data_IF_690260390852
#
_entry.id   IF_690260390852
#
_cell.length_a   1.000
_cell.length_b   1.000
_cell.length_c   1.000
_cell.angle_alpha   90.00
_cell.angle_beta   90.00
_cell.angle_gamma   90.00
#
_symmetry.space_group_name_H-M   'P 1'
#
loop_
_entity.id
_entity.type
_entity.pdbx_description
1 polymer ?
#
# COMPACT_ATOMS: atom_id res chain seq x y z
N UNK A 1 -17.53 -17.41 28.86
CA UNK A 1 -16.46 -16.87 27.78
C UNK A 1 -16.99 -15.87 27.21
N UNK A 2 -16.15 -15.27 27.64
CA UNK A 2 -16.84 -13.31 27.67
C UNK A 2 -16.58 -12.59 26.49
N UNK A 3 -17.83 -12.40 25.84
CA UNK A 3 -17.85 -10.82 24.86
C UNK A 3 -17.04 -9.73 25.48
N UNK A 4 -16.12 -8.88 24.49
CA UNK A 4 -16.11 -7.56 24.75
C UNK A 4 -16.35 -7.06 23.83
N UNK A 5 -17.18 -6.11 23.09
CA UNK A 5 -17.26 -4.77 22.24
C UNK A 5 -17.08 -3.66 22.81
N UNK A 6 -16.82 -2.83 22.24
CA UNK A 6 -16.71 -1.27 22.62
C UNK A 6 -15.74 -0.58 22.31
N UNK A 7 -15.53 0.48 21.15
CA UNK A 7 -16.13 1.96 21.66
C UNK A 7 -16.13 2.54 20.05
N UNK A 8 -17.68 3.00 20.35
CA UNK A 8 -17.66 4.29 19.42
C UNK A 8 -18.95 4.80 19.91
N UNK A 9 -18.76 6.24 19.95
CA UNK A 9 -19.68 7.25 21.14
C UNK A 9 -20.58 7.62 20.09
N UNK A 10 -22.15 7.56 20.43
CA UNK A 10 -23.26 8.07 19.62
C UNK A 10 -22.99 10.01 20.00
N UNK A 11 -23.67 10.58 19.26
CA UNK A 11 -23.65 11.88 19.53
C UNK A 11 -24.75 11.97 18.32
N UNK A 12 -25.74 12.44 19.21
CA UNK A 12 -26.86 12.83 18.04
C UNK A 12 -27.54 14.39 18.79
N UNK A 13 -27.80 14.50 17.54
CA UNK A 13 -29.10 16.06 17.12
C UNK A 13 -29.43 16.59 15.74
N UNK A 14 -30.39 16.77 15.47
CA UNK A 14 -31.17 17.45 14.96
C UNK A 14 -30.96 18.45 14.10
N UNK A 15 -31.63 18.47 13.05
CA UNK A 15 -31.86 19.56 12.30
C UNK A 15 -32.23 19.26 10.97
N UNK A 16 -33.81 19.31 10.89
CA UNK A 16 -34.14 19.72 9.62
C UNK A 16 -34.57 20.57 9.12
N UNK A 17 -33.78 21.34 8.09
CA UNK A 17 -34.56 22.23 6.78
C UNK A 17 -34.61 21.83 5.12
N UNK A 18 -35.53 22.32 4.95
CA UNK A 18 -35.65 21.63 3.73
C UNK A 18 -35.90 22.87 2.68
N UNK A 19 -35.83 22.57 1.08
CA UNK A 19 -36.59 24.01 -0.08
C UNK A 19 -34.98 24.64 0.02
N UNK A 20 -34.03 24.78 -1.39
CA UNK A 20 -35.26 24.60 -2.73
C UNK A 20 -34.02 24.26 -3.92
N UNK A 21 -34.87 23.69 -4.58
CA UNK A 21 -34.99 23.12 -5.91
C UNK A 21 -34.94 24.29 -6.69
N UNK A 22 -33.48 24.70 -7.61
CA UNK A 22 -33.27 25.06 -9.08
C UNK A 22 -31.87 25.22 -8.91
N UNK A 23 -31.06 24.15 -9.84
CA UNK A 23 -30.32 24.60 -11.31
C UNK A 23 -29.92 23.55 -11.89
N UNK A 24 -29.85 24.04 -13.22
CA UNK A 24 -29.49 22.45 -14.56
C UNK A 24 -28.57 22.36 -13.97
N UNK A 25 -28.24 21.01 -14.70
CA UNK A 25 -27.37 19.88 -15.24
C UNK A 25 -26.78 20.73 -16.92
N UNK A 26 -25.89 21.18 -16.50
CA UNK A 26 -24.73 21.65 -17.21
C UNK A 26 -23.88 20.15 -17.76
N UNK A 27 -24.38 19.42 -18.32
CA UNK A 27 -23.44 18.54 -19.22
C UNK A 27 -21.94 19.13 -19.11
N UNK A 28 -21.33 18.66 -18.62
CA UNK A 28 -19.75 18.46 -18.74
C UNK A 28 -19.59 17.86 -19.54
N UNK A 29 -19.21 17.94 -20.79
CA UNK A 29 -18.92 17.31 -22.00
C UNK A 29 -17.64 16.53 -21.76
N UNK A 30 -17.64 15.06 -21.23
CA UNK A 30 -16.36 14.29 -21.52
C UNK A 30 -15.78 14.25 -22.26
N UNK A 31 -14.76 14.77 -22.19
CA UNK A 31 -13.58 15.36 -23.12
C UNK A 31 -12.79 13.33 -22.88
N UNK A 32 -13.18 13.18 -24.22
CA UNK A 32 -12.38 11.68 -24.25
C UNK A 32 -10.97 12.22 -25.11
N UNK A 33 -10.10 11.92 -23.82
CA UNK A 33 -8.66 12.14 -24.41
C UNK A 33 -8.11 11.02 -25.33
N UNK A 34 -7.51 11.19 -26.19
CA UNK A 34 -7.13 10.27 -27.41
C UNK A 34 -6.45 8.88 -26.44
N UNK A 35 -7.45 7.70 -27.07
CA UNK A 35 -6.47 6.58 -26.40
C UNK A 35 -5.31 6.57 -26.68
N UNK A 36 -4.17 6.09 -25.51
CA UNK A 36 -2.98 5.82 -25.04
C UNK A 36 -2.86 4.98 -25.75
N UNK A 37 -1.78 4.55 -26.78
CA UNK A 37 -1.36 3.43 -27.10
C UNK A 37 -1.61 2.29 -26.03
N UNK A 38 -0.96 2.19 -25.04
CA UNK A 38 -0.64 1.92 -23.66
C UNK A 38 -2.46 0.67 -23.51
N UNK A 39 -3.36 2.04 -23.42
CA UNK A 39 -4.96 1.79 -23.48
C UNK A 39 -5.08 0.47 -24.23
N UNK A 40 -4.81 -0.10 -25.37
CA UNK A 40 -5.18 -1.21 -25.80
C UNK A 40 -3.95 -2.55 -25.85
N UNK A 41 -2.77 -2.30 -25.44
CA UNK A 41 -1.80 -3.20 -25.17
C UNK A 41 -1.86 -3.72 -23.36
N UNK A 42 -2.08 -2.77 -22.39
CA UNK A 42 -1.78 -3.30 -21.43
C UNK A 42 -3.47 -3.36 -20.71
N UNK A 43 -3.75 -4.97 -19.93
CA UNK A 43 -4.84 -5.01 -18.67
C UNK A 43 -4.75 -3.44 -18.25
N UNK A 44 -5.85 -2.86 -17.93
CA UNK A 44 -6.43 -2.04 -16.92
C UNK A 44 -5.67 -1.95 -15.66
N UNK A 45 -5.61 -2.80 -15.36
CA UNK A 45 -4.81 -2.86 -13.65
C UNK A 45 -2.93 -2.58 -13.72
N UNK A 46 -2.37 -2.74 -15.13
CA UNK A 46 -0.92 -2.90 -15.00
C UNK A 46 -0.83 -1.35 -15.76
N UNK A 47 -1.88 -0.57 -16.54
CA UNK A 47 -2.01 1.16 -16.42
C UNK A 47 -1.87 1.66 -15.31
N UNK A 48 -2.90 1.13 -14.12
CA UNK A 48 -3.04 1.87 -13.21
C UNK A 48 -1.86 1.91 -12.24
N UNK A 49 -1.21 0.67 -12.09
CA UNK A 49 0.38 0.48 -11.65
C UNK A 49 1.35 1.33 -11.97
N UNK A 50 1.71 1.44 -13.43
CA UNK A 50 2.25 2.29 -14.00
C UNK A 50 2.44 3.71 -13.29
N UNK A 51 0.87 4.31 -13.78
CA UNK A 51 0.64 5.42 -13.42
C UNK A 51 1.03 5.51 -12.27
N UNK A 52 0.43 4.92 -11.21
CA UNK A 52 0.71 5.14 -9.48
C UNK A 52 2.49 4.98 -9.90
N UNK A 53 2.66 4.49 -10.28
CA UNK A 53 4.67 4.07 -9.94
C UNK A 53 5.26 5.75 -10.85
N UNK A 54 4.54 5.96 -11.96
CA UNK A 54 5.04 7.37 -12.65
C UNK A 54 4.78 8.81 -12.13
N UNK A 55 3.66 8.62 -10.59
CA UNK A 55 3.00 9.30 -9.89
C UNK A 55 4.29 9.61 -8.97
N UNK A 56 4.36 8.39 -7.93
CA UNK A 56 5.86 8.31 -6.97
C UNK A 56 6.40 9.11 -7.57
N UNK A 57 7.14 8.78 -8.57
CA UNK A 57 8.28 9.53 -9.09
C UNK A 57 8.51 10.73 -9.25
N UNK A 58 7.38 11.17 -9.24
CA UNK A 58 7.44 12.76 -10.25
C UNK A 58 6.51 13.77 -9.19
N UNK A 59 5.90 12.91 -8.21
CA UNK A 59 5.10 13.95 -7.44
C UNK A 59 4.87 13.67 -5.91
N UNK A 60 5.10 12.52 -5.65
CA UNK A 60 5.28 12.15 -4.19
C UNK A 60 6.07 13.00 -3.26
N UNK A 61 5.49 13.63 -2.04
CA UNK A 61 6.12 13.85 -1.49
C UNK A 61 6.45 13.55 0.16
N UNK A 62 7.51 13.02 -0.26
CA UNK A 62 8.19 12.17 1.59
C UNK A 62 9.15 12.97 2.10
N UNK A 63 9.32 12.48 3.21
CA UNK A 63 9.52 13.17 4.67
C UNK A 63 9.84 11.64 5.74
N UNK A 64 11.17 12.19 6.30
CA UNK A 64 10.91 11.22 7.85
C UNK A 64 10.10 11.50 8.74
N UNK A 65 9.65 12.71 8.61
CA UNK A 65 8.18 13.17 9.71
C UNK A 65 7.26 12.75 9.02
N UNK A 66 7.03 13.20 7.68
CA UNK A 66 5.73 12.49 6.84
C UNK A 66 5.74 11.13 6.31
N UNK A 67 5.98 10.24 6.59
CA UNK A 67 6.27 9.00 6.44
C UNK A 67 5.10 8.18 5.88
N UNK A 68 4.04 8.31 7.22
CA UNK A 68 2.65 7.27 7.35
C UNK A 68 1.61 8.12 6.28
N UNK A 69 1.95 9.75 6.34
CA UNK A 69 1.24 10.09 5.14
C UNK A 69 1.79 9.89 4.05
N UNK A 70 2.58 9.95 3.13
CA UNK A 70 3.16 9.61 1.90
C UNK A 70 2.54 8.07 1.73
N UNK A 71 2.73 7.33 2.80
CA UNK A 71 2.06 5.97 2.81
C UNK A 71 0.17 5.64 2.00
N UNK A 72 0.08 7.24 2.88
CA UNK A 72 -1.85 7.36 2.57
C UNK A 72 -1.75 7.86 1.40
N UNK A 73 -0.97 8.61 0.96
CA UNK A 73 -0.99 9.31 -0.56
C UNK A 73 -0.53 8.30 -1.89
N UNK A 74 0.41 7.36 -1.92
CA UNK A 74 0.49 6.18 -2.61
C UNK A 74 -0.52 5.84 -2.64
N UNK A 75 -1.70 4.93 -1.76
CA UNK A 75 -2.87 4.24 -1.58
C UNK A 75 -3.87 4.96 -2.51
N UNK A 76 -3.92 6.52 -2.11
CA UNK A 76 -5.37 7.26 -2.78
C UNK A 76 -4.97 7.18 -4.32
N UNK A 77 -3.60 7.49 -4.42
CA UNK A 77 -2.99 7.21 -5.76
C UNK A 77 -3.81 6.34 -6.72
N UNK A 78 -3.22 4.86 -6.07
CA UNK A 78 -3.41 4.18 -6.44
C UNK A 78 -4.92 3.65 -6.66
N UNK A 79 -5.74 3.67 -5.47
CA UNK A 79 -7.27 4.21 -5.90
C UNK A 79 -8.41 4.68 -6.88
N UNK A 80 -7.56 6.42 -6.49
CA UNK A 80 -8.02 7.14 -8.20
C UNK A 80 -7.48 6.34 -9.36
N UNK A 81 -6.14 5.93 -9.34
CA UNK A 81 -6.18 5.16 -10.92
C UNK A 81 -7.06 3.60 -11.38
N UNK A 82 -7.54 3.52 -9.98
CA UNK A 82 -8.42 1.93 -9.96
C UNK A 82 -9.84 2.04 -10.14
N UNK A 83 -10.22 3.29 -10.03
CA UNK A 83 -11.81 3.88 -10.20
C UNK A 83 -11.97 3.80 -8.81
N UNK A 84 -11.25 3.69 -7.37
CA UNK A 84 -11.67 2.67 -6.58
C UNK A 84 -11.73 1.30 -6.20
N UNK A 85 -11.57 0.64 -7.38
CA UNK A 85 -11.42 -0.78 -6.62
C UNK A 85 -10.16 -1.02 -5.82
N UNK A 86 -10.45 -1.53 -4.86
CA UNK A 86 -9.61 -1.46 -3.48
C UNK A 86 -8.57 -2.77 -3.60
N UNK A 87 -9.02 -3.67 -4.59
CA UNK A 87 -8.08 -5.39 -4.60
C UNK A 87 -7.13 -4.20 -5.65
N UNK A 88 -7.54 -4.09 -7.02
CA UNK A 88 -6.57 -3.41 -7.47
C UNK A 88 -5.51 -2.24 -7.31
N UNK A 89 -6.10 -1.41 -6.50
CA UNK A 89 -5.16 -0.56 -5.82
C UNK A 89 -4.46 -0.99 -4.88
N UNK A 90 -4.57 -1.96 -3.79
CA UNK A 90 -3.29 -2.91 -3.37
C UNK A 90 -2.50 -3.34 -4.38
N UNK A 91 -2.74 -3.56 -5.40
CA UNK A 91 -1.86 -4.73 -6.09
C UNK A 91 -1.32 -3.31 -7.21
N UNK A 92 -1.62 -2.39 -7.49
CA UNK A 92 -1.15 -1.11 -8.57
C UNK A 92 0.15 -0.52 -7.01
N UNK A 93 -0.61 -0.29 -5.48
CA UNK A 93 0.48 0.40 -4.68
C UNK A 93 1.44 -0.48 -4.40
N UNK A 94 1.37 -1.77 -4.25
CA UNK A 94 2.50 -3.01 -4.31
C UNK A 94 3.30 -2.81 -5.91
N UNK A 95 3.21 -2.57 -6.95
CA UNK A 95 4.07 -2.17 -7.79
C UNK A 95 4.28 -0.74 -7.99
N UNK A 96 3.85 -0.01 -7.84
CA UNK A 96 4.28 1.43 -7.66
C UNK A 96 5.44 1.42 -6.24
N UNK A 97 5.66 0.57 -5.50
CA UNK A 97 6.53 1.08 -4.28
C UNK A 97 7.15 -0.58 -4.29
N UNK A 98 7.46 -0.94 -5.62
CA UNK A 98 8.40 -2.01 -5.44
C UNK A 98 10.13 -1.66 -5.84
N UNK A 99 11.03 -1.95 -4.77
CA UNK A 99 12.24 -0.96 -4.76
C UNK A 99 13.71 -1.87 -5.50
N UNK A 100 12.93 -3.28 -5.92
CA UNK A 100 14.03 -4.53 -6.42
C UNK A 100 13.81 -4.18 -7.93
N UNK A 101 14.70 -4.06 -8.79
CA UNK A 101 14.89 -3.41 -10.24
C UNK A 101 15.07 -5.38 -10.75
N UNK A 102 15.36 -6.15 -10.29
CA UNK A 102 15.00 -7.67 -10.56
C UNK A 102 15.47 -8.54 -9.64
N UNK A 103 14.98 -9.91 -9.76
CA UNK A 103 15.27 -10.89 -9.21
C UNK A 103 16.38 -11.50 -9.94
N UNK A 104 17.17 -11.75 -8.60
CA UNK A 104 18.92 -12.77 -9.22
C UNK A 104 18.00 -14.13 -8.50
N UNK A 105 18.16 -15.21 -9.23
CA UNK A 105 18.00 -16.63 -8.79
C UNK A 105 19.14 -17.16 -8.51
N UNK A 106 19.38 -18.13 -7.93
CA UNK A 106 20.87 -18.79 -7.58
C UNK A 106 20.85 -20.14 -8.25
N UNK A 107 20.02 -20.16 -9.48
CA UNK A 107 20.29 -20.86 -10.43
C UNK A 107 21.15 -20.01 -11.74
N UNK A 108 21.47 -18.93 -11.67
CA UNK A 108 21.48 -18.02 -12.47
C UNK A 108 20.97 -17.20 -13.79
N UNK A 109 19.84 -17.41 -13.20
CA UNK A 109 18.47 -16.72 -14.50
C UNK A 109 18.65 -15.24 -13.31
N UNK A 110 18.13 -14.20 -14.16
CA UNK A 110 17.97 -12.87 -13.43
C UNK A 110 16.93 -12.58 -14.38
N UNK A 111 15.58 -12.13 -13.66
CA UNK A 111 14.38 -11.67 -14.10
C UNK A 111 14.12 -10.56 -13.65
N UNK A 112 13.59 -9.27 -14.81
CA UNK A 112 13.62 -8.11 -14.86
C UNK A 112 12.09 -7.79 -13.73
N UNK A 113 12.15 -7.49 -12.63
CA UNK A 113 10.76 -7.04 -12.28
C UNK A 113 10.34 -5.87 -12.38
N UNK A 114 10.95 -4.72 -13.23
CA UNK A 114 10.30 -3.73 -13.71
C UNK A 114 11.61 -3.26 -15.37
N UNK A 115 10.53 -2.55 -16.00
CA UNK A 115 10.70 -1.91 -17.24
C UNK A 115 11.57 -0.66 -17.12
N UNK A 116 11.33 -0.22 -15.90
CA UNK A 116 11.92 1.62 -15.81
C UNK A 116 13.28 1.73 -16.15
N UNK A 117 13.70 2.53 -16.88
CA UNK A 117 14.90 3.40 -16.75
C UNK A 117 15.50 3.57 -15.37
N UNK A 118 16.91 3.09 -15.64
CA UNK A 118 17.67 2.88 -14.33
C UNK A 118 17.59 4.60 -13.48
N UNK A 119 17.66 5.66 -14.53
CA UNK A 119 17.58 7.49 -14.05
C UNK A 119 16.02 7.21 -13.07
N UNK A 120 15.14 6.66 -14.00
CA UNK A 120 13.44 6.99 -12.95
C UNK A 120 13.66 5.95 -12.12
N UNK A 121 13.64 5.01 -12.45
CA UNK A 121 13.96 3.81 -10.87
C UNK A 121 14.21 4.32 -9.71
N UNK A 122 15.61 5.37 -9.94
CA UNK A 122 16.21 5.71 -9.09
C UNK A 122 15.24 7.13 -8.43
N UNK A 123 14.88 7.43 -9.71
CA UNK A 123 14.17 8.74 -8.90
C UNK A 123 12.79 8.45 -8.21
N UNK A 124 12.22 7.32 -8.37
CA UNK A 124 11.04 6.56 -8.07
C UNK A 124 11.40 6.28 -5.93
N UNK A 125 12.76 5.42 -6.11
CA UNK A 125 12.57 4.71 -4.89
C UNK A 125 13.66 5.97 -3.79
N UNK A 126 14.06 6.41 -4.29
CA UNK A 126 14.34 8.15 -3.52
C UNK A 126 13.38 9.06 -3.01
N UNK A 127 12.05 8.56 -3.64
CA UNK A 127 10.52 9.18 -3.05
C UNK A 127 9.73 8.40 -2.48
N UNK A 128 10.74 7.20 -1.76
CA UNK A 128 9.37 6.10 -1.33
C UNK A 128 10.21 6.72 0.67
N UNK A 129 9.13 6.18 1.56
CA UNK A 129 9.62 6.68 2.32
C UNK A 129 9.72 5.78 3.42
N UNK A 130 11.11 6.26 3.98
CA UNK A 130 12.14 5.10 4.57
C UNK A 130 11.87 4.97 6.02
N UNK A 131 11.06 5.48 6.91
CA UNK A 131 10.97 5.53 8.19
C UNK A 131 9.45 4.84 8.58
N UNK A 132 8.82 3.70 8.46
CA UNK A 132 7.49 3.36 8.69
C UNK A 132 7.62 2.66 10.40
N UNK A 133 8.64 2.40 11.12
CA UNK A 133 8.82 2.05 12.24
C UNK A 133 9.61 2.33 13.22
N UNK A 134 8.82 3.36 14.26
CA UNK A 134 9.47 3.67 15.27
C UNK A 134 10.39 3.44 16.06
N UNK A 135 10.25 2.02 16.69
CA UNK A 135 11.39 1.20 16.56
C UNK A 135 12.40 1.04 16.30
N UNK A 136 12.94 1.02 15.18
CA UNK A 136 14.19 0.99 14.52
C UNK A 136 14.56 2.23 13.47
N UNK A 137 15.07 3.28 14.41
CA UNK A 137 15.20 4.12 13.99
C UNK A 137 16.25 4.50 12.26
N UNK A 138 17.07 3.70 12.43
CA UNK A 138 17.74 3.48 11.72
C UNK A 138 17.91 2.42 9.93
N UNK A 139 16.97 2.34 10.20
CA UNK A 139 16.68 1.28 9.37
C UNK A 139 15.96 1.89 8.02
N UNK A 140 16.27 1.26 6.58
CA UNK A 140 15.74 1.39 5.26
C UNK A 140 13.65 0.52 6.11
N UNK A 141 13.31 1.27 5.32
CA UNK A 141 11.86 0.12 5.53
C UNK A 141 11.07 0.59 3.84
N UNK A 142 11.79 1.31 2.97
CA UNK A 142 11.35 1.42 1.56
C UNK A 142 10.07 0.07 1.20
N UNK A 143 11.58 -1.04 0.97
CA UNK A 143 10.59 -2.47 0.66
C UNK A 143 9.73 -2.74 1.59
N UNK A 144 9.67 -2.39 2.71
CA UNK A 144 8.42 -2.97 3.53
C UNK A 144 7.42 -2.28 3.19
N UNK A 145 6.87 -1.45 2.36
CA UNK A 145 5.45 -1.13 1.70
C UNK A 145 5.67 -2.21 0.60
N UNK A 146 6.31 -2.61 -0.22
CA UNK A 146 6.15 -3.64 -1.17
C UNK A 146 5.10 -5.11 -0.51
N UNK A 147 5.96 -5.36 0.98
CA UNK A 147 5.41 -6.24 1.61
C UNK A 147 4.15 -6.11 2.09
N UNK A 148 3.86 -4.83 2.43
CA UNK A 148 2.49 -4.49 2.93
C UNK A 148 1.58 -4.27 1.93
N UNK A 149 1.86 -3.90 1.27
CA UNK A 149 0.55 -3.82 -0.31
C UNK A 149 0.49 -5.05 -0.84
N UNK A 150 1.68 -6.01 -1.15
CA UNK A 150 1.68 -7.84 -2.01
C UNK A 150 0.46 -8.11 -0.77
N UNK A 151 1.15 -7.94 0.36
CA UNK A 151 0.50 -9.08 1.30
C UNK A 151 -1.15 -8.55 2.20
N UNK A 152 -1.62 -7.47 1.45
CA UNK A 152 -3.02 -6.52 1.90
C UNK A 152 -4.07 -6.92 0.50
N UNK A 153 -3.01 -7.00 -0.60
CA UNK A 153 -3.70 -7.45 -2.16
C UNK A 153 -3.76 -8.70 -1.89
N UNK A 154 -3.28 -10.03 -1.77
CA UNK A 154 -3.30 -11.00 -1.62
C UNK A 154 -4.06 -11.36 -0.80
N UNK A 155 -4.26 -10.79 0.57
CA UNK A 155 -5.24 -11.52 2.00
C UNK A 155 -6.82 -10.75 1.13
N UNK A 156 -6.88 -9.91 0.37
CA UNK A 156 -8.06 -9.18 0.01
C UNK A 156 -8.72 -10.23 -1.36
N UNK A 157 -7.30 -10.95 -2.27
CA UNK A 157 -7.92 -11.72 -3.10
C UNK A 157 -8.24 -12.53 -3.14
N UNK A 158 -7.72 -13.49 -2.14
CA UNK A 158 -7.98 -14.56 -1.78
C UNK A 158 -9.22 -14.49 -0.62
N UNK A 159 -9.70 -13.50 0.24
CA UNK A 159 -10.35 -13.47 0.91
C UNK A 159 -10.22 -14.22 2.26
N UNK A 160 -8.60 -14.39 2.65
CA UNK A 160 -8.18 -15.16 3.76
C UNK A 160 -6.68 -14.88 3.97
N UNK A 161 -7.23 -14.46 5.27
CA UNK A 161 -5.74 -14.53 5.97
C UNK A 161 -4.65 -15.66 5.43
N UNK A 162 -5.26 -16.96 5.58
CA UNK A 162 -4.16 -17.67 6.06
C UNK A 162 -3.91 -18.37 4.41
N UNK A 163 -4.80 -17.90 3.58
CA UNK A 163 -4.13 -18.13 1.94
C UNK A 163 -3.35 -17.15 2.18
N UNK A 164 -2.90 -15.94 2.00
CA UNK A 164 -2.50 -15.05 2.38
C UNK A 164 -0.52 -14.97 3.33
N UNK A 165 -1.12 -16.14 4.28
CA UNK A 165 -0.12 -16.10 5.44
C UNK A 165 0.98 -17.57 4.37
N UNK A 166 0.29 -18.19 4.04
CA UNK A 166 1.05 -19.66 3.27
C UNK A 166 1.70 -19.18 1.96
N UNK A 167 0.95 -17.91 1.22
CA UNK A 167 1.88 -17.19 -0.07
C UNK A 167 2.97 -16.30 0.15
N UNK A 168 2.50 -15.64 1.60
CA UNK A 168 3.59 -14.65 2.18
C UNK A 168 4.41 -15.45 2.40
N UNK A 169 4.93 -16.89 3.31
CA UNK A 169 5.80 -17.83 3.39
C UNK A 169 6.09 -18.31 2.04
N UNK A 170 5.37 -18.45 0.74
CA UNK A 170 6.27 -18.76 -0.04
C UNK A 170 6.95 -17.73 -0.96
N UNK A 171 6.65 -16.53 -0.36
CA UNK A 171 7.60 -15.40 -1.19
C UNK A 171 8.88 -14.85 -0.02
N UNK A 172 8.66 -15.42 1.01
CA UNK A 172 9.61 -15.70 2.21
C UNK A 172 10.71 -16.42 1.73
N UNK A 173 9.87 -17.54 1.45
CA UNK A 173 10.78 -18.77 0.90
C UNK A 173 11.63 -18.48 -0.45
N UNK A 174 10.69 -17.86 -1.73
CA UNK A 174 11.42 -17.22 -2.89
C UNK A 174 12.53 -16.12 -2.80
N UNK A 175 12.41 -15.15 -1.55
CA UNK A 175 13.73 -14.75 -1.40
C UNK A 175 14.27 -15.40 -0.58
N UNK A 176 14.48 -16.28 0.61
CA UNK A 176 15.46 -17.04 0.69
C UNK A 176 16.06 -17.59 -0.18
N UNK A 177 15.91 -18.57 -1.36
CA UNK A 177 15.86 -18.98 -2.17
C UNK A 177 16.36 -18.29 -3.25
N UNK A 178 15.99 -17.03 -3.66
CA UNK A 178 16.47 -16.08 -4.68
C UNK A 178 17.50 -14.96 -3.96
N UNK A 179 17.18 -14.55 -3.32
CA UNK A 179 18.51 -13.10 -2.64
C UNK A 179 19.43 -14.10 -1.76
N UNK A 180 20.58 -14.56 -2.37
CA UNK A 180 21.68 -15.14 -1.47
C UNK A 180 22.16 -14.18 -0.71
N UNK A 181 22.39 -14.31 0.66
CA UNK A 181 23.03 -13.08 1.38
C UNK A 181 22.01 -12.09 2.31
N UNK A 182 20.72 -12.07 2.33
CA UNK A 182 20.30 -11.05 3.52
C UNK A 182 19.75 -11.97 3.99
N UNK A 183 19.85 -11.33 5.77
CA UNK A 183 19.45 -12.13 6.50
C UNK A 183 17.99 -11.75 6.99
N UNK A 184 16.98 -13.05 7.11
CA UNK A 184 15.75 -12.12 7.86
C UNK A 184 15.40 -11.18 8.57
N UNK A 185 14.84 -9.94 7.87
CA UNK A 185 14.62 -8.83 8.39
C UNK A 185 13.39 -9.16 9.24
N UNK A 186 12.98 -9.01 10.63
CA UNK A 186 11.87 -9.04 10.93
C UNK A 186 10.43 -8.22 11.07
N UNK A 187 11.15 -6.93 10.18
CA UNK A 187 10.22 -5.60 9.59
C UNK A 187 9.68 -6.29 8.17
N UNK A 188 10.06 -7.06 7.79
CA UNK A 188 9.34 -7.84 6.57
C UNK A 188 7.96 -8.59 7.10
N UNK A 189 8.13 -9.40 7.58
CA UNK A 189 7.40 -10.20 8.61
C UNK A 189 6.36 -9.53 9.26
N UNK A 190 6.79 -8.37 9.62
CA UNK A 190 5.64 -7.37 10.64
C UNK A 190 4.97 -6.80 9.32
N UNK A 191 5.50 -5.78 7.64
CA UNK A 191 5.08 -5.47 7.40
C UNK A 191 3.66 -6.37 6.70
N UNK A 192 4.33 -7.78 5.90
CA UNK A 192 3.13 -8.58 5.79
C UNK A 192 1.97 -8.57 6.74
N UNK A 193 2.17 -8.59 7.74
CA UNK A 193 0.83 -9.22 9.10
C UNK A 193 0.60 -7.41 9.24
N UNK A 194 1.04 -6.63 8.85
CA UNK A 194 0.09 -5.37 8.34
C UNK A 194 -0.48 -4.98 7.65
N UNK A 195 0.17 -5.54 6.35
CA UNK A 195 -0.60 -5.66 5.14
C UNK A 195 -1.95 -6.35 5.74
N UNK A 196 -1.99 -7.71 5.96
CA UNK A 196 -3.25 -8.19 5.97
C UNK A 196 -4.25 -7.68 6.97
N UNK A 197 -3.71 -7.20 8.03
CA UNK A 197 -4.76 -6.17 8.67
C UNK A 197 -5.11 -5.26 7.99
N UNK A 198 -4.74 -4.48 7.29
CA UNK A 198 -5.17 -3.81 6.43
C UNK A 198 -6.10 -4.19 5.53
N UNK A 199 -5.67 -5.14 5.00
CA UNK A 199 -6.83 -5.82 4.16
C UNK A 199 -8.68 -6.16 4.77
N UNK A 200 -8.45 -6.96 5.88
CA UNK A 200 -9.47 -7.17 6.95
C UNK A 200 -10.44 -5.91 7.39
N UNK A 201 -9.64 -4.84 7.51
CA UNK A 201 -9.96 -3.28 8.27
C UNK A 201 -10.82 -2.95 7.02
N UNK A 202 -10.52 -2.78 5.73
CA UNK A 202 -10.63 -2.87 4.28
C UNK A 202 -12.51 -2.94 4.43
N UNK A 203 -12.78 -4.75 4.67
CA UNK A 203 -13.62 -5.38 4.60
C UNK A 203 -15.13 -4.60 5.12
N UNK A 204 -14.63 -3.81 6.61
CA UNK A 204 -15.72 -3.27 7.37
C UNK A 204 -15.81 -1.40 7.59
N UNK A 205 -14.68 -1.04 6.63
CA UNK A 205 -14.23 0.46 6.33
C UNK A 205 -13.32 0.53 5.54
N UNK A 206 -14.26 0.84 4.28
CA UNK A 206 -13.35 0.96 2.78
C UNK A 206 -12.95 2.22 2.99
N UNK A 207 -13.12 3.55 3.69
CA UNK A 207 -12.32 4.51 3.62
C UNK A 207 -10.88 4.34 4.57
N UNK A 208 -10.71 2.97 5.20
CA UNK A 208 -9.57 3.19 6.15
C UNK A 208 -8.41 3.28 5.17
N UNK A 209 -7.29 4.02 6.13
CA UNK A 209 -6.05 4.48 5.10
C UNK A 209 -4.79 3.34 6.00
N UNK A 210 -4.04 2.94 5.08
CA UNK A 210 -2.99 2.20 5.32
C UNK A 210 -2.03 2.56 6.87
N UNK A 211 -1.91 4.29 6.69
CA UNK A 211 -0.97 4.63 7.93
C UNK A 211 -1.61 4.23 9.34
N UNK A 212 -2.87 3.65 9.51
CA UNK A 212 -3.56 3.72 11.00
C UNK A 212 -2.85 2.32 11.00
N UNK A 213 -2.51 1.25 10.37
CA UNK A 213 -1.95 -0.06 10.79
C UNK A 213 -0.65 0.24 11.30
N UNK A 214 0.55 1.36 10.75
CA UNK A 214 2.00 1.32 11.32
C UNK A 214 2.05 2.65 12.12
N UNK A 215 0.65 3.20 12.26
CA UNK A 215 0.64 4.43 13.79
C UNK A 215 0.16 3.33 15.26
N UNK A 216 -0.99 2.91 14.92
CA UNK A 216 -0.99 1.63 15.62
C UNK A 216 0.03 0.72 16.06
N UNK A 217 0.83 0.21 15.59
CA UNK A 217 1.70 -0.63 15.84
C UNK A 217 3.22 0.42 16.34
N UNK A 218 3.21 1.74 16.03
CA UNK A 218 4.36 2.10 16.17
C UNK A 218 3.90 2.86 17.98
N UNK A 219 2.50 3.49 17.96
CA UNK A 219 2.18 3.44 19.68
C UNK A 219 2.22 2.10 20.79
N UNK A 220 1.66 1.03 19.90
CA UNK A 220 2.02 -0.02 20.89
C UNK A 220 3.40 -0.09 21.02
N UNK A 221 4.30 0.26 20.54
CA UNK A 221 5.65 -0.06 20.74
C UNK A 221 6.43 0.81 21.73
N UNK A 222 5.76 2.07 21.46
CA UNK A 222 6.36 3.17 22.47
C UNK A 222 5.54 3.14 24.11
N UNK A 223 4.53 2.82 23.91
CA UNK A 223 3.66 2.31 25.08
C UNK A 223 4.67 1.40 26.15
N UNK A 224 4.73 0.02 25.28
CA UNK A 224 5.52 -1.00 25.72
C UNK A 224 6.75 -1.05 26.07
N UNK A 225 7.39 0.14 25.30
CA UNK A 225 9.04 0.25 26.49
C UNK A 225 8.92 1.23 27.49
N UNK A 226 7.82 1.48 28.24
CA UNK A 226 7.80 2.36 29.08
C UNK A 226 7.46 1.56 30.70
N UNK A 227 7.18 -0.08 30.34
CA UNK A 227 6.47 -1.26 30.88
C UNK A 227 7.65 -1.70 31.82
N UNK A 228 8.74 -1.43 31.68
CA UNK A 228 9.89 -2.22 32.80
C UNK A 228 11.06 -0.97 33.56
N UNK A 229 10.56 -0.04 34.26
CA UNK A 229 11.81 0.33 35.23
C UNK A 229 10.83 0.32 36.31
#
# INVERSE_FOLDING_TARGET
MGLVFLLFGAASARGVAQADSSANPTSSASSTSPLDPLDILLPGFLRAAYNARAWVRDSLTSSDTNALEAVDQIYRRALFETNGDLTLALLAAAIATMEHRQLQFSIGLTLPLTFEGQAEFDRRVAKLPKRLFADLPNGDDRDKLQHFFASAWLARALDSRHAADLIGWGIEIGEGLLLTGEAEDPRDIRANRLGQLFAELLNSHPAALPSMMFDAWNRKMLAGGKSTK
#
